data_IF_511185221184
#
_entry.id   IF_511185221184
#
_cell.length_a   1.000
_cell.length_b   1.000
_cell.length_c   1.000
_cell.angle_alpha   90.00
_cell.angle_beta   90.00
_cell.angle_gamma   90.00
#
_symmetry.space_group_name_H-M   'P 1'
#
loop_
_entity.id
_entity.type
_entity.pdbx_description
1 polymer ?
#
# COMPACT_ATOMS: atom_id res chain seq x y z
N UNK A 1 6.51 -24.11 20.17
CA UNK A 1 4.84 -24.25 19.52
C UNK A 1 5.84 -25.28 18.29
N UNK A 2 5.36 -26.71 18.49
CA UNK A 2 5.65 -27.86 17.17
C UNK A 2 4.44 -27.27 16.28
N UNK A 3 4.80 -27.46 14.86
CA UNK A 3 4.13 -27.47 14.05
C UNK A 3 3.84 -29.15 12.96
N UNK A 4 2.95 -29.00 12.68
CA UNK A 4 1.98 -30.42 11.77
C UNK A 4 1.61 -30.33 10.66
N UNK A 5 2.23 -30.96 9.63
CA UNK A 5 2.11 -30.70 8.24
C UNK A 5 0.78 -31.48 7.74
N UNK A 6 -0.64 -31.69 8.60
CA UNK A 6 -1.64 -31.34 8.16
C UNK A 6 -2.98 -30.62 7.90
N UNK A 7 -4.02 -30.43 7.52
CA UNK A 7 -4.95 -29.22 7.14
C UNK A 7 -5.35 -29.27 8.10
N UNK A 8 -6.08 -29.96 9.27
CA UNK A 8 -6.19 -29.57 10.49
C UNK A 8 -5.35 -28.42 11.24
N UNK A 9 -4.46 -28.41 11.53
CA UNK A 9 -3.06 -28.07 12.17
C UNK A 9 -3.30 -26.36 11.13
N UNK A 10 -3.55 -26.25 10.13
CA UNK A 10 -3.40 -25.41 8.99
C UNK A 10 -4.99 -24.64 9.35
N UNK A 11 -6.02 -24.92 9.54
CA UNK A 11 -7.56 -24.43 9.72
C UNK A 11 -7.40 -23.69 11.46
N UNK A 12 -7.02 -24.82 11.86
CA UNK A 12 -6.34 -24.13 13.50
C UNK A 12 -6.05 -22.70 13.27
N UNK A 13 -4.56 -22.69 12.47
CA UNK A 13 -3.90 -21.47 12.65
C UNK A 13 -4.29 -20.27 12.04
N UNK A 14 -5.89 -20.43 10.71
CA UNK A 14 -6.39 -19.71 10.53
C UNK A 14 -7.58 -19.20 11.65
N UNK A 15 -8.29 -20.21 11.84
CA UNK A 15 -9.53 -19.51 12.90
C UNK A 15 -8.89 -19.00 14.15
N UNK A 16 -7.59 -19.08 14.60
CA UNK A 16 -6.48 -18.21 15.50
C UNK A 16 -6.35 -17.01 15.16
N UNK A 17 -5.94 -16.73 13.89
CA UNK A 17 -5.66 -15.22 13.03
C UNK A 17 -6.14 -14.52 13.52
N UNK A 18 -6.04 -13.48 14.41
CA UNK A 18 -6.44 -12.20 14.35
C UNK A 18 -6.43 -11.30 13.37
N UNK A 19 -5.67 -11.30 12.60
CA UNK A 19 -5.43 -10.90 11.11
C UNK A 19 -6.33 -11.08 9.87
N UNK A 20 -7.54 -12.53 10.40
CA UNK A 20 -7.80 -12.51 9.29
C UNK A 20 -8.68 -12.14 8.52
N UNK A 21 -9.02 -10.64 8.94
CA UNK A 21 -10.12 -10.09 8.56
C UNK A 21 -9.50 -8.88 7.35
N UNK A 22 -8.31 -8.23 7.36
CA UNK A 22 -7.43 -8.15 6.60
C UNK A 22 -7.84 -8.55 4.90
N UNK A 23 -7.77 -9.96 5.47
CA UNK A 23 -8.18 -10.83 3.57
C UNK A 23 -8.89 -10.31 3.07
N UNK A 24 -10.19 -9.99 3.92
CA UNK A 24 -11.30 -9.45 3.28
C UNK A 24 -10.90 -7.59 2.43
N UNK A 25 -9.61 -7.41 2.56
CA UNK A 25 -9.65 -6.02 2.55
C UNK A 25 -9.03 -5.91 0.92
N UNK A 26 -8.70 -7.39 0.39
CA UNK A 26 -7.66 -7.02 -1.25
C UNK A 26 -8.73 -7.59 -2.15
N UNK A 27 -8.77 -7.74 -3.51
CA UNK A 27 -9.30 -8.38 -4.39
C UNK A 27 -8.02 -9.58 -4.90
N UNK A 28 -8.62 -10.78 -4.40
CA UNK A 28 -7.83 -11.85 -5.01
C UNK A 28 -8.22 -12.47 -5.93
N UNK A 29 -7.60 -12.79 -6.96
CA UNK A 29 -7.70 -13.50 -8.45
C UNK A 29 -8.43 -14.61 -7.85
N UNK A 30 -9.44 -14.94 -9.13
CA UNK A 30 -9.56 -16.13 -9.13
C UNK A 30 -9.72 -16.64 -10.47
N UNK A 31 -9.05 -18.29 -10.88
CA UNK A 31 -8.94 -18.84 -11.85
C UNK A 31 -9.94 -19.89 -11.89
N UNK A 32 -10.79 -20.17 -13.15
CA UNK A 32 -12.01 -20.89 -13.51
C UNK A 32 -13.18 -20.89 -12.09
N UNK A 33 -13.04 -20.38 -10.98
CA UNK A 33 -13.98 -19.73 -10.15
C UNK A 33 -13.52 -20.33 -9.06
N UNK A 34 -12.58 -20.22 -8.89
CA UNK A 34 -11.59 -20.86 -7.37
C UNK A 34 -10.20 -19.92 -7.26
N UNK A 35 -10.45 -19.40 -5.84
CA UNK A 35 -9.27 -18.17 -5.32
C UNK A 35 -8.26 -18.86 -5.82
N UNK A 36 -7.09 -17.64 -6.26
CA UNK A 36 -5.58 -18.55 -6.79
C UNK A 36 -4.84 -18.34 -5.74
N UNK A 37 -4.08 -19.17 -5.19
CA UNK A 37 -3.02 -19.06 -3.90
C UNK A 37 -1.82 -17.96 -4.48
N UNK A 38 -2.08 -17.22 -4.12
CA UNK A 38 -1.43 -15.97 -4.44
C UNK A 38 0.31 -15.89 -3.64
N UNK A 39 0.76 -16.74 -4.16
CA UNK A 39 2.83 -16.23 -3.46
C UNK A 39 3.46 -15.83 -4.36
N UNK A 40 3.23 -14.32 -4.96
CA UNK A 40 4.21 -13.85 -5.05
C UNK A 40 3.86 -12.29 -5.17
N UNK A 41 3.13 -11.76 -3.62
CA UNK A 41 3.07 -10.14 -3.01
C UNK A 41 4.26 -9.78 -2.78
N UNK A 42 5.39 -10.41 -2.56
CA UNK A 42 6.94 -9.51 -2.75
C UNK A 42 7.45 -8.77 -3.88
N UNK A 43 6.59 -9.67 -5.01
CA UNK A 43 6.65 -8.75 -6.44
C UNK A 43 5.95 -7.79 -6.66
N UNK A 44 4.40 -7.80 -6.46
CA UNK A 44 3.44 -7.37 -6.28
C UNK A 44 2.35 -7.51 -5.71
N UNK A 45 2.07 -6.50 -4.69
CA UNK A 45 1.19 -6.70 -3.54
C UNK A 45 -0.78 -6.95 -4.69
N UNK A 46 -1.43 -7.73 -3.74
CA UNK A 46 -2.70 -7.79 -4.04
C UNK A 46 -3.54 -6.16 -4.21
N UNK A 47 -4.11 -5.79 -5.06
CA UNK A 47 -4.85 -4.63 -5.12
C UNK A 47 -5.81 -4.30 -4.00
N UNK A 48 -5.86 -3.57 -3.15
CA UNK A 48 -6.39 -3.11 -2.15
C UNK A 48 -7.77 -2.96 -2.63
N UNK A 49 -9.26 -3.10 -1.59
CA UNK A 49 -9.95 -2.99 -2.43
C UNK A 49 -10.75 -1.49 -2.51
N UNK A 50 -10.07 -0.77 -1.72
CA UNK A 50 -10.38 0.89 -1.70
C UNK A 50 -9.60 1.84 -2.67
N UNK A 51 -8.80 1.11 -3.25
CA UNK A 51 -7.80 1.84 -4.46
C UNK A 51 -8.70 2.46 -5.64
N UNK A 52 -9.69 1.59 -6.15
CA UNK A 52 -9.90 2.35 -7.54
C UNK A 52 -11.23 3.58 -7.02
N UNK A 53 -11.61 3.64 -5.91
CA UNK A 53 -12.72 4.53 -5.20
C UNK A 53 -11.67 5.62 -5.17
N UNK A 54 -10.58 5.92 -4.42
CA UNK A 54 -9.52 6.61 -4.16
C UNK A 54 -9.04 7.81 -5.43
N UNK A 55 -8.92 6.50 -6.32
CA UNK A 55 -8.31 7.03 -7.60
C UNK A 55 -9.49 7.64 -8.72
N UNK A 56 -11.09 6.91 -8.51
CA UNK A 56 -11.90 7.68 -9.01
C UNK A 56 -12.64 8.90 -8.21
N UNK A 57 -12.55 9.40 -7.34
CA UNK A 57 -12.20 10.75 -6.66
C UNK A 57 -11.66 11.63 -7.34
N UNK A 58 -10.13 11.41 -7.07
CA UNK A 58 -9.34 12.38 -7.85
C UNK A 58 -9.52 12.40 -9.42
N UNK A 59 -10.02 11.86 -10.32
CA UNK A 59 -10.47 11.44 -11.46
C UNK A 59 -11.92 12.94 -11.83
N UNK A 60 -12.52 12.43 -10.74
CA UNK A 60 -13.85 13.74 -10.17
C UNK A 60 -13.95 14.98 -10.08
N UNK A 61 -12.32 15.06 -8.70
CA UNK A 61 -12.23 16.44 -8.40
C UNK A 61 -11.29 17.02 -9.60
N UNK A 62 -10.35 16.37 -10.25
CA UNK A 62 -9.97 16.79 -11.44
C UNK A 62 -10.91 17.61 -12.67
N UNK A 63 -11.67 16.28 -13.15
CA UNK A 63 -12.82 17.20 -13.93
C UNK A 63 -13.58 18.20 -13.54
N UNK A 64 -13.93 18.48 -12.26
CA UNK A 64 -14.78 19.84 -11.39
C UNK A 64 -14.22 20.67 -11.06
N UNK A 65 -12.74 20.74 -11.19
CA UNK A 65 -12.05 21.93 -10.28
C UNK A 65 -10.67 21.87 -10.89
N UNK A 66 -10.01 21.41 -12.20
CA UNK A 66 -8.81 21.60 -12.49
C UNK A 66 -7.77 21.90 -11.48
N UNK A 67 -7.15 22.92 -12.10
CA UNK A 67 -5.95 23.42 -11.56
C UNK A 67 -6.33 23.81 -9.90
N UNK A 68 -7.59 24.05 -9.85
CA UNK A 68 -7.81 24.53 -8.34
C UNK A 68 -7.83 22.96 -7.46
N UNK A 69 -7.77 21.95 -7.59
CA UNK A 69 -7.66 20.70 -7.12
C UNK A 69 -6.13 20.58 -6.50
N UNK A 70 -4.91 21.48 -6.70
CA UNK A 70 -3.96 21.63 -6.71
C UNK A 70 -4.18 22.58 -4.91
N UNK A 71 -5.18 22.69 -4.74
CA UNK A 71 -5.64 23.43 -3.01
C UNK A 71 -6.58 22.65 -2.62
N UNK A 72 -6.96 22.02 -2.81
CA UNK A 72 -8.73 21.72 -2.49
C UNK A 72 -8.10 20.44 -0.86
N UNK A 73 -9.60 20.97 -0.37
CA UNK A 73 -9.15 20.65 1.67
C UNK A 73 -8.95 19.28 1.77
N UNK A 74 -9.29 18.57 0.72
CA UNK A 74 -9.54 16.44 1.57
C UNK A 74 -7.96 15.97 0.65
N UNK A 75 -7.55 16.21 -0.48
CA UNK A 75 -6.19 15.66 -0.39
C UNK A 75 -5.62 17.00 -1.27
N UNK A 76 -4.92 18.03 -1.06
CA UNK A 76 -4.81 18.73 -2.20
C UNK A 76 -3.16 18.51 -2.46
N UNK A 77 -3.11 18.39 -4.10
CA UNK A 77 -2.39 17.69 -5.01
C UNK A 77 -0.78 18.26 -4.56
N UNK A 78 -0.57 19.88 -4.22
CA UNK A 78 0.64 20.42 -3.87
C UNK A 78 1.23 19.61 -2.84
N UNK A 79 0.97 19.51 -1.71
CA UNK A 79 1.24 18.36 -0.52
C UNK A 79 1.29 17.18 -0.15
N UNK A 80 0.60 16.50 -1.36
CA UNK A 80 0.24 15.12 -1.84
C UNK A 80 1.25 14.39 -1.11
N UNK A 81 2.16 14.31 -1.66
CA UNK A 81 4.13 13.73 -1.53
C UNK A 81 4.30 13.70 0.81
N UNK A 82 3.87 15.09 1.42
CA UNK A 82 4.02 14.63 2.68
C UNK A 82 2.59 13.82 3.25
N UNK A 83 1.94 13.54 2.72
CA UNK A 83 0.80 12.89 3.16
C UNK A 83 0.87 11.49 4.07
N UNK A 84 1.48 10.38 2.77
CA UNK A 84 1.88 9.43 3.51
C UNK A 84 2.85 9.41 4.04
N UNK A 85 3.73 10.26 4.28
CA UNK A 85 4.72 10.58 5.23
C UNK A 85 4.48 10.41 6.69
N UNK A 86 3.74 10.51 6.91
CA UNK A 86 3.36 10.14 8.87
C UNK A 86 3.21 8.41 8.69
N UNK A 87 2.44 8.08 8.09
CA UNK A 87 1.79 6.30 7.91
C UNK A 87 3.10 5.16 7.61
N UNK A 88 3.95 5.68 6.95
CA UNK A 88 5.30 5.62 6.26
C UNK A 88 6.02 5.76 7.53
N UNK A 89 6.70 6.67 8.51
CA UNK A 89 7.66 6.89 9.14
C UNK A 89 7.36 5.68 10.27
N UNK A 90 5.84 5.50 10.47
CA UNK A 90 5.84 4.54 11.33
C UNK A 90 6.45 2.91 10.77
N UNK A 91 5.99 2.79 9.34
CA UNK A 91 6.54 1.97 9.16
C UNK A 91 7.68 1.43 9.35
N UNK A 92 8.71 2.47 9.21
CA UNK A 92 10.12 2.49 8.94
C UNK A 92 10.86 2.32 9.86
N UNK A 93 10.61 3.14 11.03
CA UNK A 93 10.88 3.64 12.44
C UNK A 93 11.39 4.54 12.24
N UNK A 94 11.02 5.68 11.54
CA UNK A 94 11.68 7.08 11.36
C UNK A 94 10.65 8.36 12.05
N UNK A 95 11.02 9.56 12.30
CA UNK A 95 10.16 10.62 12.09
C UNK A 95 9.34 10.91 11.24
N UNK A 96 8.52 11.66 11.14
CA UNK A 96 7.49 11.90 9.94
C UNK A 96 7.97 12.69 9.32
N UNK A 97 8.89 13.41 9.40
CA UNK A 97 10.12 14.96 9.22
C UNK A 97 11.46 14.34 8.20
N UNK A 98 11.31 13.06 8.13
CA UNK A 98 12.47 12.44 7.49
C UNK A 98 12.55 10.99 6.62
N UNK A 99 10.53 11.35 6.15
CA UNK A 99 10.21 10.24 5.04
C UNK A 99 9.07 10.75 3.99
N UNK A 100 9.51 10.70 2.65
CA UNK A 100 8.51 11.51 2.29
C UNK A 100 8.12 10.19 0.78
N UNK A 101 7.49 10.35 0.31
CA UNK A 101 6.97 9.07 -0.98
C UNK A 101 7.45 10.00 -2.21
N UNK A 102 7.99 9.71 -2.86
CA UNK A 102 8.35 10.53 -3.93
C UNK A 102 8.83 9.37 -5.01
N UNK A 103 9.30 9.67 -6.52
CA UNK A 103 10.08 9.06 -7.38
C UNK A 103 9.77 7.50 -7.28
N UNK A 104 10.87 6.96 -8.01
CA UNK A 104 11.17 4.93 -7.89
C UNK A 104 12.09 5.24 -6.91
N UNK A 105 12.38 3.61 -6.95
CA UNK A 105 12.99 3.51 -6.08
C UNK A 105 14.68 3.93 -5.90
N UNK A 106 14.95 3.57 -7.39
CA UNK A 106 15.96 3.62 -8.10
C UNK A 106 16.90 4.96 -8.20
N UNK A 107 15.81 5.88 -8.27
CA UNK A 107 15.66 7.39 -8.42
C UNK A 107 16.23 8.11 -7.34
N UNK A 108 15.46 7.62 -6.43
CA UNK A 108 15.60 7.97 -4.93
C UNK A 108 17.21 7.39 -4.52
N UNK A 109 17.24 6.38 -5.18
CA UNK A 109 19.10 5.41 -4.31
C UNK A 109 19.67 6.59 -4.84
N UNK A 110 19.81 6.81 -6.65
CA UNK A 110 20.85 8.11 -6.69
C UNK A 110 20.91 9.20 -6.47
N UNK A 111 19.51 9.34 -6.28
CA UNK A 111 19.48 11.06 -5.33
C UNK A 111 20.35 11.06 -4.20
N UNK A 112 20.42 10.13 -3.31
CA UNK A 112 20.89 9.79 -2.03
C UNK A 112 22.66 9.66 -2.50
N UNK A 113 22.76 8.82 -3.44
CA UNK A 113 24.13 8.86 -3.89
C UNK A 113 24.91 9.68 -4.45
N UNK A 114 23.97 10.77 -5.41
CA UNK A 114 25.02 12.40 -5.50
C UNK A 114 25.09 12.95 -4.32
N UNK A 115 24.44 12.79 -3.44
CA UNK A 115 24.18 13.67 -2.34
C UNK A 115 25.49 13.78 -0.82
N UNK A 116 25.65 11.93 -1.13
CA UNK A 116 26.08 11.27 0.22
C UNK A 116 27.47 10.43 -0.16
N UNK A 117 27.40 9.68 -0.97
CA UNK A 117 28.28 8.98 -1.40
C UNK A 117 29.52 9.57 -1.59
N UNK A 118 30.80 9.12 -1.11
CA UNK A 118 32.01 9.34 -1.10
C UNK A 118 33.35 8.75 -1.97
#
# INVERSE_FOLDING_TARGET
MEFEADAGFAEHLDAIDTLSEFRDRFIVPSVDGESVVYLVGNSLGLQPRTAPQILNEEMKLWAEKGVAGHFDQRRPWVDYHTQPGVSMARLVGAQPAEVVVMNTLTINLHLLMISFYQ
#
